data_IF_335584711313
#
_entry.id   IF_335584711313
#
_cell.length_a   1.000
_cell.length_b   1.000
_cell.length_c   1.000
_cell.angle_alpha   90.00
_cell.angle_beta   90.00
_cell.angle_gamma   90.00
#
_symmetry.space_group_name_H-M   'P 1'
#
loop_
_entity.id
_entity.type
_entity.pdbx_description
1 polymer ?
#
# COMPACT_ATOMS: atom_id res chain seq x y z
N UNK A 1 -6.44 -7.64 -31.64
CA UNK A 1 -6.28 -7.50 -30.69
C UNK A 1 -6.45 -8.56 -29.71
N UNK A 2 -5.72 -9.84 -29.54
CA UNK A 2 -5.70 -10.57 -28.12
C UNK A 2 -6.46 -9.62 -26.64
N UNK A 3 -7.05 -10.17 -26.06
CA UNK A 3 -7.13 -9.54 -24.62
C UNK A 3 -7.25 -10.59 -23.80
N UNK A 4 -6.04 -10.26 -22.82
CA UNK A 4 -5.81 -11.36 -21.20
C UNK A 4 -6.61 -10.78 -20.52
N UNK A 5 -6.43 -11.90 -19.63
CA UNK A 5 -7.37 -11.29 -18.21
C UNK A 5 -6.63 -11.78 -17.30
N UNK A 6 -5.75 -11.37 -16.06
CA UNK A 6 -5.26 -11.76 -15.01
C UNK A 6 -6.18 -12.18 -13.87
N UNK A 7 -5.63 -13.56 -13.33
CA UNK A 7 -6.67 -13.80 -12.35
C UNK A 7 -5.69 -13.92 -11.39
N UNK A 8 -6.42 -14.32 -10.27
CA UNK A 8 -5.62 -14.62 -8.80
C UNK A 8 -4.74 -15.56 -8.55
N UNK A 9 -4.77 -16.71 -9.18
CA UNK A 9 -3.88 -17.69 -9.58
C UNK A 9 -2.64 -17.19 -10.71
N UNK A 10 -2.37 -16.17 -10.85
CA UNK A 10 -1.38 -15.59 -11.94
C UNK A 10 -1.13 -16.28 -12.97
N UNK A 11 -2.71 -16.62 -13.58
CA UNK A 11 -2.76 -16.88 -14.92
C UNK A 11 -3.46 -16.29 -16.04
N UNK A 12 -3.76 -16.23 -17.31
CA UNK A 12 -4.23 -15.40 -18.61
C UNK A 12 -5.36 -15.96 -18.73
N UNK A 13 -6.56 -15.70 -18.44
CA UNK A 13 -7.65 -16.09 -19.13
C UNK A 13 -8.02 -15.39 -20.17
N UNK A 14 -9.23 -15.83 -21.12
CA UNK A 14 -9.59 -15.27 -22.34
C UNK A 14 -11.11 -14.99 -21.41
N UNK A 15 -11.35 -13.41 -22.59
CA UNK A 15 -12.68 -12.75 -21.80
C UNK A 15 -13.51 -13.45 -21.56
N UNK A 16 -14.17 -14.68 -21.76
CA UNK A 16 -15.11 -15.61 -22.14
C UNK A 16 -15.07 -16.45 -20.35
N UNK A 17 -14.36 -16.77 -20.47
CA UNK A 17 -13.61 -17.58 -18.90
C UNK A 17 -13.42 -16.32 -17.98
N UNK A 18 -12.70 -15.26 -18.31
CA UNK A 18 -12.85 -14.46 -17.22
C UNK A 18 -14.78 -13.91 -16.49
N UNK A 19 -15.21 -13.92 -17.60
CA UNK A 19 -17.26 -13.56 -17.41
C UNK A 19 -17.64 -14.69 -16.56
N UNK A 20 -17.10 -16.35 -16.65
CA UNK A 20 -17.66 -17.01 -15.93
C UNK A 20 -17.46 -17.27 -14.45
N UNK A 21 -16.00 -16.60 -14.31
CA UNK A 21 -15.30 -16.94 -12.66
C UNK A 21 -15.22 -15.07 -12.20
N UNK A 22 -15.81 -14.32 -12.54
CA UNK A 22 -15.56 -13.04 -12.20
C UNK A 22 -15.01 -12.82 -10.71
N UNK A 23 -15.71 -13.50 -9.23
CA UNK A 23 -14.83 -13.27 -8.48
C UNK A 23 -13.25 -14.14 -8.26
N UNK A 24 -12.64 -14.90 -9.24
CA UNK A 24 -10.78 -15.09 -9.76
C UNK A 24 -10.48 -13.72 -10.05
N UNK A 25 -11.08 -13.03 -11.00
CA UNK A 25 -10.76 -11.49 -11.29
C UNK A 25 -10.72 -10.30 -10.79
N UNK A 26 -11.69 -10.15 -10.08
CA UNK A 26 -11.56 -9.35 -8.65
C UNK A 26 -10.45 -9.32 -7.96
N UNK A 27 -9.87 -7.92 -8.00
CA UNK A 27 -8.86 -7.83 -7.15
C UNK A 27 -7.68 -8.82 -7.63
N UNK A 28 -6.91 -8.94 -8.58
CA UNK A 28 -5.91 -9.70 -9.23
C UNK A 28 -4.78 -9.23 -9.31
N UNK A 29 -4.88 -7.08 -9.07
CA UNK A 29 -3.67 -6.12 -9.12
C UNK A 29 -2.23 -6.64 -8.15
N UNK A 30 -2.64 -7.46 -6.91
CA UNK A 30 -1.55 -7.60 -5.80
C UNK A 30 -0.49 -9.04 -6.84
N UNK A 31 -1.59 -9.63 -7.41
CA UNK A 31 -0.58 -10.94 -7.97
C UNK A 31 0.64 -10.32 -9.21
N UNK A 32 -0.03 -9.57 -9.89
CA UNK A 32 0.86 -9.05 -11.03
C UNK A 32 1.90 -8.21 -10.12
N UNK A 33 2.27 -7.65 -8.95
CA UNK A 33 2.96 -7.24 -8.21
C UNK A 33 3.64 -8.57 -7.75
N UNK A 34 3.42 -9.02 -6.88
CA UNK A 34 3.91 -10.47 -6.28
C UNK A 34 4.42 -11.03 -7.39
N UNK A 35 4.09 -11.73 -8.57
CA UNK A 35 4.92 -12.22 -9.56
C UNK A 35 6.00 -11.32 -9.94
N UNK A 36 5.77 -10.41 -10.10
CA UNK A 36 6.96 -9.45 -10.30
C UNK A 36 8.19 -9.19 -9.59
N UNK A 37 8.00 -9.00 -8.36
CA UNK A 37 8.85 -9.49 -7.46
C UNK A 37 9.87 -10.61 -7.17
N UNK A 38 8.74 -11.97 -7.18
CA UNK A 38 9.41 -13.39 -7.31
C UNK A 38 10.32 -13.58 -8.72
N UNK A 39 10.55 -12.66 -9.35
CA UNK A 39 11.68 -13.19 -10.67
C UNK A 39 12.83 -12.24 -10.21
N UNK A 40 12.91 -11.75 -9.11
CA UNK A 40 14.18 -10.55 -8.61
C UNK A 40 14.21 -11.94 -7.40
N UNK A 41 13.69 -11.60 -5.90
CA UNK A 41 13.64 -11.61 -5.00
C UNK A 41 13.37 -13.29 -5.23
N UNK A 42 13.14 -14.58 -4.47
CA UNK A 42 12.99 -15.76 -4.61
C UNK A 42 11.96 -15.59 -3.22
N UNK A 43 12.22 -15.24 -1.98
CA UNK A 43 12.03 -15.48 -0.72
C UNK A 43 11.26 -13.94 -0.25
N UNK A 44 10.71 -13.28 0.23
CA UNK A 44 10.46 -12.08 0.55
C UNK A 44 8.79 -11.90 1.10
N UNK A 45 8.72 -10.65 1.64
CA UNK A 45 7.31 -10.32 1.63
C UNK A 45 7.02 -9.31 1.01
N UNK A 46 6.26 -8.76 -0.11
CA UNK A 46 5.83 -7.77 -0.58
C UNK A 46 4.72 -6.54 0.20
N UNK A 47 5.00 -5.56 -0.06
CA UNK A 47 3.92 -4.50 1.06
C UNK A 47 4.07 -3.39 -0.21
N UNK A 48 2.79 -3.35 -1.12
CA UNK A 48 1.71 -2.45 -2.08
C UNK A 48 1.20 -1.65 -1.61
N UNK A 49 1.62 -0.24 -0.80
CA UNK A 49 0.33 0.79 -0.21
C UNK A 49 -0.06 1.53 -1.83
N UNK A 50 -1.09 1.06 -1.88
CA UNK A 50 -2.25 2.32 -2.70
C UNK A 50 -2.85 3.62 -2.15
N UNK A 51 -3.79 4.15 -2.77
CA UNK A 51 -4.35 5.62 -2.10
C UNK A 51 -5.13 5.18 -0.94
N UNK A 52 -5.69 3.45 -1.36
CA UNK A 52 -7.10 3.14 -0.25
C UNK A 52 -6.63 2.26 0.14
N UNK A 53 -6.02 0.99 -0.53
CA UNK A 53 -5.50 -0.42 0.63
C UNK A 53 -3.87 -0.41 0.20
N UNK A 54 -3.71 -1.25 1.45
CA UNK A 54 -1.97 -1.74 1.38
C UNK A 54 -2.29 -3.50 1.42
N UNK A 55 -1.93 -3.74 0.26
CA UNK A 55 -1.86 -5.84 0.26
C UNK A 55 -0.23 -5.85 0.49
N UNK A 56 -0.47 -7.15 1.50
CA UNK A 56 1.04 -7.65 1.74
C UNK A 56 0.97 -9.32 1.16
N UNK A 57 1.51 -9.19 0.78
CA UNK A 57 1.98 -10.23 -0.42
C UNK A 57 3.13 -11.31 0.01
N UNK A 58 2.93 -12.53 0.36
CA UNK A 58 4.08 -13.41 0.63
C UNK A 58 4.71 -13.82 -0.60
N UNK A 59 6.03 -13.94 -0.69
CA UNK A 59 6.66 -14.65 -1.85
C UNK A 59 7.62 -15.74 -1.34
N UNK A 60 7.39 -17.01 -1.71
CA UNK A 60 8.29 -18.17 -1.46
C UNK A 60 8.93 -18.76 -2.30
N UNK A 61 9.75 -19.12 -2.51
CA UNK A 61 10.41 -20.37 -3.38
C UNK A 61 10.38 -19.10 -5.09
N UNK A 62 10.18 -18.31 -5.21
CA UNK A 62 9.78 -17.87 -6.37
C UNK A 62 8.13 -17.65 -6.63
N UNK A 63 7.61 -18.33 -5.67
CA UNK A 63 5.95 -18.37 -5.86
C UNK A 63 5.58 -17.22 -5.07
N UNK A 64 4.36 -16.82 -5.00
CA UNK A 64 3.24 -16.32 -4.60
C UNK A 64 2.25 -16.96 -3.40
N UNK A 65 2.81 -16.85 -2.23
CA UNK A 65 2.39 -17.97 -1.30
C UNK A 65 1.10 -17.19 0.03
N UNK A 66 0.27 -16.68 -1.02
CA UNK A 66 -1.21 -15.97 -0.64
C UNK A 66 -1.92 -16.89 0.13
N UNK A 67 -2.34 -16.73 1.00
CA UNK A 67 -3.36 -17.84 1.79
C UNK A 67 -4.91 -17.07 1.21
N UNK A 68 -4.92 -16.06 1.08
CA UNK A 68 -6.30 -15.68 0.23
C UNK A 68 -6.11 -15.28 -1.01
N UNK A 69 -7.39 -15.77 -1.65
CA UNK A 69 -8.03 -15.57 -3.12
C UNK A 69 -8.87 -14.40 -2.97
N UNK A 70 -9.26 -14.33 -2.46
CA UNK A 70 -10.42 -13.64 -2.05
C UNK A 70 -10.19 -12.27 -0.88
N UNK A 71 -11.16 -10.99 -0.92
CA UNK A 71 -10.52 -9.65 -0.56
C UNK A 71 -10.53 -10.22 1.01
N UNK A 72 -11.97 -10.98 1.09
CA UNK A 72 -12.46 -11.05 2.66
C UNK A 72 -10.94 -12.57 3.24
N UNK A 73 -10.97 -13.58 2.54
CA UNK A 73 -10.24 -14.26 2.91
C UNK A 73 -8.85 -13.36 3.49
N UNK A 74 -8.30 -12.29 2.29
CA UNK A 74 -7.24 -11.63 2.42
C UNK A 74 -7.34 -10.85 3.92
N UNK A 75 -8.37 -10.41 4.17
CA UNK A 75 -8.18 -9.35 5.17
C UNK A 75 -8.49 -10.17 6.54
N UNK A 76 -8.89 -11.59 6.51
CA UNK A 76 -8.81 -12.28 7.78
C UNK A 76 -7.52 -13.30 7.85
N UNK A 77 -6.19 -13.18 7.03
CA UNK A 77 -5.18 -13.68 6.54
C UNK A 77 -4.16 -12.16 6.89
N UNK A 78 -4.53 -11.04 6.93
CA UNK A 78 -3.26 -10.14 7.50
C UNK A 78 -2.70 -9.40 5.68
N UNK A 79 -3.45 -9.93 4.59
CA UNK A 79 -3.10 -9.92 3.61
C UNK A 79 -3.32 -8.91 2.77
N UNK A 80 -3.88 -8.37 2.77
CA UNK A 80 -4.85 -6.73 2.80
C UNK A 80 -5.16 -6.02 4.20
N UNK A 81 -4.88 -4.80 4.05
CA UNK A 81 -5.41 -3.99 5.41
C UNK A 81 -5.80 -2.52 4.38
N UNK A 82 -7.26 -2.71 4.70
CA UNK A 82 -8.19 -1.37 4.27
C UNK A 82 -7.55 -0.22 4.88
N UNK A 83 -6.20 0.48 4.62
CA UNK A 83 -5.46 1.40 5.10
C UNK A 83 -4.76 2.00 3.69
N UNK A 84 -5.05 3.27 3.34
CA UNK A 84 -3.85 3.56 2.25
C UNK A 84 -3.31 4.88 2.38
N UNK A 85 -3.00 5.65 1.09
CA UNK A 85 -1.90 6.67 1.33
C UNK A 85 -2.99 7.79 1.34
N UNK A 86 -4.36 7.87 0.83
CA UNK A 86 -5.34 9.28 0.40
C UNK A 86 -6.07 9.14 0.89
N UNK A 87 -7.35 8.24 0.96
CA UNK A 87 -8.52 7.80 0.97
C UNK A 87 -9.38 7.45 2.44
N UNK A 88 -8.44 6.92 3.13
CA UNK A 88 -9.02 5.99 4.29
C UNK A 88 -9.31 7.28 5.14
N UNK A 89 -10.40 7.40 5.75
CA UNK A 89 -11.20 8.22 6.62
C UNK A 89 -10.21 8.09 7.98
N UNK A 90 -10.15 9.00 8.81
CA UNK A 90 -9.45 9.22 10.09
C UNK A 90 -10.28 8.44 10.81
N UNK A 91 -11.28 8.39 11.00
CA UNK A 91 -12.16 7.79 11.64
C UNK A 91 -12.10 6.08 12.00
N UNK A 92 -11.58 5.66 10.72
CA UNK A 92 -11.29 4.28 10.12
C UNK A 92 -9.82 3.57 10.57
N UNK A 93 -9.20 4.78 10.97
CA UNK A 93 -7.62 4.85 11.61
C UNK A 93 -7.88 4.23 13.33
N UNK A 94 -8.37 5.43 13.89
CA UNK A 94 -8.76 5.66 15.08
C UNK A 94 -9.70 5.97 15.69
N UNK A 95 -9.63 5.75 16.98
CA UNK A 95 -11.50 5.99 17.66
C UNK A 95 -10.89 7.29 18.60
N UNK A 96 -9.86 7.14 18.70
CA UNK A 96 -9.49 8.53 19.92
C UNK A 96 -7.96 9.19 19.10
N UNK A 97 -7.54 10.55 19.95
CA UNK A 97 -6.33 10.66 20.21
C UNK A 97 -6.06 11.65 21.40
N UNK A 98 -4.59 11.26 21.48
CA UNK A 98 -3.68 12.48 22.49
C UNK A 98 -4.28 13.94 21.94
N UNK A 99 -5.02 14.67 23.07
CA UNK A 99 -4.66 16.18 22.85
C UNK A 99 -4.12 16.83 24.41
N UNK A 100 -3.37 17.68 24.09
CA UNK A 100 -2.98 18.29 25.58
C UNK A 100 -2.54 17.04 26.91
N UNK A 101 -3.11 17.26 27.95
CA UNK A 101 -3.65 16.06 28.29
C UNK A 101 -4.31 15.11 28.96
N UNK A 102 -5.03 14.75 27.89
CA UNK A 102 -6.39 14.77 27.37
C UNK A 102 -6.18 13.42 26.23
N UNK A 103 -6.94 12.14 26.13
CA UNK A 103 -7.25 11.44 25.20
C UNK A 103 -8.98 11.70 24.77
N UNK A 104 -9.38 12.49 23.72
CA UNK A 104 -10.61 12.81 22.64
C UNK A 104 -10.85 12.04 22.03
N UNK A 105 -11.86 11.56 22.03
CA UNK A 105 -12.56 10.58 21.07
C UNK A 105 -12.32 11.20 19.94
N UNK A 106 -12.47 10.64 18.44
CA UNK A 106 -12.69 10.90 17.02
C UNK A 106 -13.93 11.18 16.84
N UNK A 107 -14.51 12.04 16.10
CA UNK A 107 -15.81 12.13 15.05
C UNK A 107 -15.55 10.97 13.89
N UNK A 108 -16.81 10.57 13.82
CA UNK A 108 -17.00 9.42 12.73
C UNK A 108 -17.07 9.86 11.51
N UNK A 109 -17.78 10.98 11.82
CA UNK A 109 -17.64 11.79 10.17
C UNK A 109 -16.65 11.78 9.44
N UNK A 110 -16.86 12.03 7.83
CA UNK A 110 -15.45 12.34 6.79
C UNK A 110 -14.93 13.33 7.15
N UNK A 111 -14.11 14.25 8.19
CA UNK A 111 -13.84 15.75 8.18
C UNK A 111 -12.58 15.36 7.61
N UNK A 112 -11.41 14.60 7.58
CA UNK A 112 -10.19 14.44 6.99
C UNK A 112 -10.26 12.89 6.68
N UNK A 113 -9.27 12.65 5.73
CA UNK A 113 -8.64 11.44 5.40
C UNK A 113 -7.45 11.14 5.20
N UNK A 114 -6.53 9.99 5.05
CA UNK A 114 -4.68 9.55 5.57
C UNK A 114 -4.21 10.49 4.51
N UNK A 115 -4.94 11.75 3.15
CA UNK A 115 -4.24 12.00 2.23
C UNK A 115 -4.34 13.45 3.07
N UNK A 116 -5.05 13.96 3.85
CA UNK A 116 -4.97 15.25 4.91
C UNK A 116 -3.72 14.97 5.83
N UNK A 117 -3.72 13.61 6.73
CA UNK A 117 -2.74 13.36 7.29
C UNK A 117 -1.32 13.49 7.08
N UNK A 118 -0.98 12.75 5.48
CA UNK A 118 0.48 12.73 5.02
C UNK A 118 0.94 14.02 4.43
N UNK A 119 -0.06 15.03 3.95
CA UNK A 119 0.08 16.25 3.62
C UNK A 119 0.77 17.14 4.53
N UNK A 120 -0.32 17.55 5.91
CA UNK A 120 -0.10 17.99 7.33
C UNK A 120 1.61 17.62 7.77
N UNK A 121 1.79 16.10 7.57
CA UNK A 121 2.88 15.80 8.00
C UNK A 121 4.25 16.11 6.73
N UNK A 122 4.01 16.34 5.60
CA UNK A 122 4.74 16.39 4.12
C UNK A 122 5.41 15.13 4.02
N UNK A 123 4.77 14.60 3.99
CA UNK A 123 4.94 12.84 3.25
C UNK A 123 4.55 12.65 1.88
N UNK A 124 3.44 13.31 1.20
CA UNK A 124 3.47 13.52 -0.02
C UNK A 124 3.29 15.17 -0.23
N UNK A 125 2.87 15.94 -1.39
CA UNK A 125 2.73 16.84 -2.35
C UNK A 125 1.62 17.13 -2.50
N UNK A 126 1.26 18.39 -2.74
CA UNK A 126 -0.12 18.77 -3.38
C UNK A 126 -0.23 18.04 -4.54
N UNK A 127 0.33 17.96 -5.42
CA UNK A 127 0.15 17.48 -6.70
C UNK A 127 -0.18 15.50 -6.08
N UNK A 128 1.00 14.77 -5.68
CA UNK A 128 0.23 13.32 -5.28
C UNK A 128 -1.02 13.47 -4.60
N UNK A 129 -1.74 14.22 -4.06
CA UNK A 129 -2.93 14.06 -3.52
C UNK A 129 -3.57 14.72 -4.36
N UNK A 130 -4.22 13.56 -5.29
CA UNK A 130 -5.03 13.32 -6.47
C UNK A 130 -5.87 13.11 -6.27
N UNK A 131 -6.74 12.97 -5.08
CA UNK A 131 -8.35 12.51 -4.64
C UNK A 131 -9.15 14.17 -4.02
N UNK A 132 -10.07 14.20 -4.35
CA UNK A 132 -11.52 14.74 -3.60
C UNK A 132 -11.06 15.18 -2.27
N UNK A 133 -10.39 16.32 -1.59
CA UNK A 133 -11.02 16.57 -0.32
C UNK A 133 -12.14 15.90 0.45
N UNK A 134 -12.13 15.60 1.92
CA UNK A 134 -13.51 15.66 2.30
C UNK A 134 -14.26 17.14 2.42
N UNK A 135 -14.12 18.07 2.41
CA UNK A 135 -14.91 19.23 2.36
C UNK A 135 -15.00 19.90 0.95
N UNK A 136 -14.61 19.33 -0.39
CA UNK A 136 -14.18 19.90 -1.55
C UNK A 136 -13.34 21.16 -1.36
N UNK A 137 -12.76 21.39 -0.44
CA UNK A 137 -11.91 22.44 -0.49
C UNK A 137 -10.35 22.34 -1.08
N UNK A 138 -9.25 23.44 -1.15
CA UNK A 138 -8.20 23.09 -1.37
C UNK A 138 -7.45 22.37 -0.64
N UNK A 139 -5.96 22.18 -0.88
CA UNK A 139 -5.04 21.07 -0.19
C UNK A 139 -3.96 22.13 0.17
N UNK A 140 -3.77 23.38 0.70
CA UNK A 140 -3.03 23.72 1.02
C UNK A 140 -3.10 23.79 2.65
N UNK A 141 -1.80 23.74 3.44
CA UNK A 141 -1.64 23.69 4.43
C UNK A 141 -2.93 24.26 5.22
N UNK A 142 -3.63 25.17 5.29
CA UNK A 142 -4.37 26.01 6.09
C UNK A 142 -5.70 25.28 5.94
N UNK A 143 -5.84 24.82 5.27
CA UNK A 143 -7.40 23.97 4.90
C UNK A 143 -6.99 22.59 4.64
N UNK A 144 -5.96 21.70 4.71
CA UNK A 144 -5.75 20.71 5.41
C UNK A 144 -5.61 20.61 6.75
N UNK A 145 -5.18 21.15 7.61
CA UNK A 145 -5.42 21.62 9.57
C UNK A 145 -6.26 21.76 9.50
N UNK A 146 -7.39 22.60 8.75
CA UNK A 146 -8.99 23.02 9.16
C UNK A 146 -9.59 21.72 9.50
N UNK A 147 -9.33 20.83 8.16
CA UNK A 147 -9.90 19.48 8.20
C UNK A 147 -9.51 18.49 9.58
N UNK A 148 -8.25 18.29 9.58
CA UNK A 148 -7.56 17.36 10.46
C UNK A 148 -8.33 18.28 12.26
N UNK A 149 -8.14 19.71 12.12
CA UNK A 149 -8.95 20.10 13.39
C UNK A 149 -10.91 19.40 13.49
N UNK A 150 -11.22 19.11 12.71
CA UNK A 150 -12.70 18.74 12.99
C UNK A 150 -12.67 17.46 13.16
N UNK A 151 -11.74 16.33 12.81
CA UNK A 151 -11.61 15.00 13.50
C UNK A 151 -12.05 15.36 14.93
N UNK A 152 -11.59 16.28 15.84
CA UNK A 152 -12.07 16.05 17.47
C UNK A 152 -13.18 17.28 17.64
N UNK A 153 -14.31 17.61 16.57
CA UNK A 153 -14.99 18.64 16.68
C UNK A 153 -14.72 20.06 16.84
N UNK A 154 -13.09 20.55 16.62
CA UNK A 154 -12.47 21.27 16.81
C UNK A 154 -12.32 22.56 15.34
N UNK A 155 -12.00 23.63 15.37
CA UNK A 155 -11.63 24.17 14.09
C UNK A 155 -9.85 25.18 14.68
N UNK A 156 -9.54 25.55 13.58
CA UNK A 156 -7.95 26.66 13.49
C UNK A 156 -8.31 27.71 14.69
N UNK A 157 -9.21 27.94 15.29
CA UNK A 157 -9.12 29.09 16.24
C UNK A 157 -9.06 28.40 17.76
N UNK A 158 -9.41 26.80 17.91
CA UNK A 158 -9.58 26.18 18.68
C UNK A 158 -8.33 25.55 19.20
N UNK A 159 -7.50 25.33 18.10
CA UNK A 159 -6.59 24.43 17.96
C UNK A 159 -5.28 25.16 17.67
N UNK A 160 -4.15 25.19 18.56
CA UNK A 160 -3.26 25.79 17.63
C UNK A 160 -2.58 24.47 16.30
N UNK A 161 -1.59 25.36 15.35
CA UNK A 161 -1.24 24.55 14.82
C UNK A 161 0.11 23.04 15.13
N UNK A 162 0.70 23.31 16.19
CA UNK A 162 1.46 21.96 16.38
C UNK A 162 0.14 21.45 16.67
N UNK A 163 -0.70 21.08 17.57
CA UNK A 163 -1.53 20.58 18.74
C UNK A 163 -2.51 19.74 17.04
N UNK A 164 -2.58 20.13 16.13
CA UNK A 164 -3.41 19.65 14.73
C UNK A 164 -2.40 18.82 14.04
N UNK A 165 -0.84 18.74 14.30
CA UNK A 165 0.31 18.20 13.38
C UNK A 165 0.41 16.94 14.46
N UNK A 166 0.38 17.36 15.39
CA UNK A 166 0.64 16.03 16.55
C UNK A 166 -0.26 15.52 16.80
N UNK A 167 -1.72 15.50 16.63
CA UNK A 167 -2.65 14.78 16.45
C UNK A 167 -2.98 13.76 15.04
N UNK A 168 -2.55 14.28 13.70
CA UNK A 168 -1.59 13.57 12.61
C UNK A 168 -0.76 13.13 12.68
N UNK A 169 0.68 13.24 13.27
CA UNK A 169 1.37 12.01 13.79
C UNK A 169 1.24 10.89 14.90
N UNK A 170 0.43 11.40 15.40
CA UNK A 170 -0.85 10.25 16.21
C UNK A 170 -1.62 9.15 15.37
N UNK A 171 -2.19 10.29 14.64
CA UNK A 171 -2.90 8.89 13.43
C UNK A 171 -1.96 8.39 12.52
N UNK A 172 -1.19 8.85 11.82
CA UNK A 172 0.29 8.13 10.70
C UNK A 172 0.53 7.03 11.66
N UNK A 173 1.06 7.18 13.29
CA UNK A 173 1.72 6.29 13.82
C UNK A 173 0.29 5.21 14.08
N UNK A 174 -0.70 5.39 14.39
CA UNK A 174 -1.58 4.02 14.39
C UNK A 174 -1.84 3.92 13.39
N UNK A 175 -2.23 4.35 11.62
CA UNK A 175 -2.17 3.70 10.69
C UNK A 175 -0.70 2.58 10.28
N UNK A 176 0.21 2.98 10.78
CA UNK A 176 1.51 2.77 10.33
C UNK A 176 1.24 1.01 11.25
N UNK A 177 0.65 0.73 12.63
CA UNK A 177 0.43 -0.13 13.46
C UNK A 177 -0.41 -1.19 12.94
N UNK A 178 -1.50 -0.79 12.11
CA UNK A 178 -2.49 -1.49 11.41
C UNK A 178 -1.70 -2.32 10.64
N UNK A 179 -1.05 -1.66 9.59
CA UNK A 179 -0.10 -2.39 8.43
C UNK A 179 0.61 -3.33 9.45
N UNK A 180 1.66 -2.63 10.42
CA UNK A 180 2.78 -3.72 11.20
C UNK A 180 1.99 -5.03 11.63
N UNK A 181 0.95 -4.65 12.50
CA UNK A 181 -0.02 -5.82 13.11
C UNK A 181 -0.46 -7.20 12.16
N UNK A 182 -0.79 -6.42 10.63
CA UNK A 182 -1.40 -7.61 9.91
C UNK A 182 0.24 -8.09 8.85
N UNK A 183 1.24 -7.09 8.86
CA UNK A 183 2.30 -7.86 8.71
C UNK A 183 2.89 -8.90 9.60
N UNK A 184 2.90 -8.80 10.46
CA UNK A 184 3.04 -9.65 11.54
C UNK A 184 2.46 -11.05 11.99
N UNK A 185 1.29 -11.31 11.02
CA UNK A 185 0.42 -12.03 11.31
C UNK A 185 1.04 -12.60 9.83
N UNK A 186 1.32 -12.17 8.50
CA UNK A 186 1.53 -12.52 7.58
C UNK A 186 2.83 -13.49 7.83
N UNK A 187 4.02 -12.50 8.51
CA UNK A 187 5.24 -13.41 8.92
C UNK A 187 5.07 -15.13 9.65
N UNK A 188 4.46 -14.27 10.64
CA UNK A 188 3.95 -15.66 11.47
C UNK A 188 3.75 -16.74 10.75
N UNK A 189 3.23 -16.94 9.71
CA UNK A 189 2.62 -18.18 8.74
C UNK A 189 3.73 -18.69 8.29
N UNK A 190 4.55 -17.73 7.43
CA UNK A 190 5.66 -17.90 6.92
C UNK A 190 6.79 -18.43 6.79
N UNK A 191 7.61 -18.20 8.44
CA UNK A 191 8.49 -18.77 9.09
C UNK A 191 8.78 -19.77 9.51
N UNK A 192 7.50 -20.59 8.89
CA UNK A 192 7.96 -21.99 9.42
C UNK A 192 8.09 -22.65 8.09
N UNK A 193 8.46 -21.92 6.90
CA UNK A 193 8.46 -22.05 5.53
C UNK A 193 9.79 -22.05 5.21
N UNK A 194 10.93 -20.99 5.75
CA UNK A 194 12.10 -20.87 5.77
C UNK A 194 13.14 -20.92 6.52
N UNK A 195 14.64 -20.71 6.88
CA UNK A 195 15.43 -20.46 8.13
C UNK A 195 15.91 -19.10 7.24
N UNK A 196 15.93 -18.67 6.60
CA UNK A 196 16.78 -17.33 6.07
C UNK A 196 15.77 -16.20 6.54
N UNK A 197 16.47 -15.38 6.10
CA UNK A 197 15.91 -13.84 6.67
C UNK A 197 15.31 -13.51 5.30
N UNK A 198 13.86 -12.86 5.98
CA UNK A 198 13.02 -12.81 4.80
C UNK A 198 12.59 -11.21 4.78
N UNK A 199 13.48 -10.46 3.40
CA UNK A 199 13.09 -8.99 3.35
C UNK A 199 12.12 -8.94 2.63
N UNK A 200 11.49 -7.40 3.16
CA UNK A 200 10.44 -6.70 2.92
C UNK A 200 10.79 -5.78 1.47
N UNK A 201 10.06 -6.12 0.24
CA UNK A 201 9.89 -5.33 -0.51
C UNK A 201 8.92 -4.12 -1.18
N UNK A 202 8.97 -2.83 -0.75
CA UNK A 202 8.21 -1.90 -0.74
C UNK A 202 8.02 -1.02 -2.18
N UNK A 203 6.46 -1.26 -2.48
CA UNK A 203 6.31 -0.44 -3.75
C UNK A 203 4.96 0.73 -3.14
N UNK A 204 3.93 1.40 -3.93
CA UNK A 204 3.24 2.36 -4.16
C UNK A 204 3.62 3.79 -3.72
N UNK A 205 2.65 4.80 -3.39
CA UNK A 205 2.87 5.80 -2.71
C UNK A 205 2.87 5.88 -1.60
N UNK A 206 2.48 5.08 -0.57
CA UNK A 206 2.90 5.14 0.68
C UNK A 206 4.14 3.80 0.81
N UNK A 207 5.34 3.95 0.07
CA UNK A 207 6.00 2.85 0.44
C UNK A 207 6.93 3.51 1.58
N UNK A 208 7.12 4.49 1.42
CA UNK A 208 8.53 5.10 2.81
C UNK A 208 7.78 5.49 3.98
N UNK A 209 6.48 6.18 4.05
CA UNK A 209 5.84 6.73 5.07
C UNK A 209 5.07 5.97 5.73
N UNK A 210 4.37 4.55 5.34
CA UNK A 210 3.53 3.25 5.86
C UNK A 210 4.32 1.57 6.11
N UNK A 211 4.40 1.50 4.61
CA UNK A 211 5.08 0.28 4.33
C UNK A 211 6.70 0.21 5.17
N UNK A 212 7.48 0.93 4.72
CA UNK A 212 8.92 1.04 5.08
C UNK A 212 8.95 0.86 6.46
N UNK A 213 7.92 2.27 7.62
CA UNK A 213 7.95 1.96 8.39
C UNK A 213 7.16 1.33 9.41
N UNK A 214 6.34 0.55 8.67
CA UNK A 214 5.41 -0.74 9.59
C UNK A 214 6.81 -1.84 9.20
N UNK A 215 7.34 -1.94 8.37
CA UNK A 215 8.27 -2.92 8.22
C UNK A 215 9.33 -2.28 9.17
N UNK A 216 10.02 -1.78 9.41
CA UNK A 216 10.93 -1.27 10.80
C UNK A 216 10.50 -1.65 12.00
N UNK A 217 9.16 -1.31 12.52
CA UNK A 217 8.38 -1.57 13.40
C UNK A 217 8.10 -2.80 14.01
N UNK A 218 8.50 -4.00 13.33
CA UNK A 218 8.12 -5.13 13.53
C UNK A 218 9.81 -5.63 13.69
N UNK A 219 10.59 -5.19 13.03
CA UNK A 219 12.47 -5.32 12.99
C UNK A 219 12.68 -6.10 12.19
N UNK A 220 11.89 -6.12 11.10
CA UNK A 220 12.23 -6.53 9.79
C UNK A 220 13.82 -5.73 9.50
N UNK A 221 15.20 -7.18 8.82
CA UNK A 221 16.16 -7.53 8.82
C UNK A 221 16.37 -6.15 7.72
N UNK A 222 15.34 -6.35 6.59
CA UNK A 222 16.13 -5.65 5.34
C UNK A 222 15.03 -5.39 4.81
N UNK A 223 14.76 -3.75 3.91
CA UNK A 223 13.92 -3.47 3.10
C UNK A 223 14.07 -2.48 2.26
N UNK A 224 13.89 -3.08 0.47
CA UNK A 224 14.12 -3.13 -0.64
C UNK A 224 13.18 -2.16 -0.89
N UNK A 225 13.53 -1.32 -1.62
CA UNK A 225 12.27 -0.78 -2.57
C UNK A 225 12.74 -1.42 -4.07
N UNK A 226 10.79 -1.58 -4.56
CA UNK A 226 10.88 -2.38 -5.99
C UNK A 226 11.58 -1.96 -6.91
N UNK A 227 11.74 -0.97 -7.46
CA UNK A 227 12.30 0.11 -8.29
C UNK A 227 14.08 -0.24 -8.32
N UNK A 228 14.46 -0.66 -6.92
CA UNK A 228 15.90 -0.94 -7.10
C UNK A 228 15.92 -2.09 -7.47
N UNK A 229 15.34 -2.95 -7.31
CA UNK A 229 15.10 -4.72 -8.12
C UNK A 229 15.17 -4.49 -9.29
N UNK A 230 14.68 -3.56 -9.82
CA UNK A 230 14.00 -3.76 -11.28
C UNK A 230 15.62 -2.77 -12.22
N UNK A 231 16.00 -1.55 -11.83
CA UNK A 231 16.38 -1.03 -12.59
C UNK A 231 18.16 -0.58 -11.68
N UNK A 232 18.47 -2.00 -11.26
CA UNK A 232 19.80 -1.80 -10.12
C UNK A 232 20.56 -2.58 -11.24
N UNK A 233 22.03 -3.09 -10.68
CA UNK A 233 23.40 -3.60 -11.89
C UNK A 233 22.52 -4.80 -12.32
N UNK A 234 21.54 -5.67 -12.60
CA UNK A 234 21.01 -6.74 -13.06
C UNK A 234 20.14 -5.65 -14.04
N UNK A 235 20.35 -5.48 -15.10
CA UNK A 235 19.59 -4.99 -16.41
C UNK A 235 18.87 -5.76 -16.63
N UNK A 236 17.62 -6.59 -16.10
CA UNK A 236 17.59 -8.00 -16.88
C UNK A 236 16.01 -7.41 -17.68
N UNK A 237 15.76 -6.40 -18.03
CA UNK A 237 14.65 -5.91 -18.92
C UNK A 237 14.91 -5.08 -19.64
N UNK A 238 16.20 -4.27 -19.82
CA UNK A 238 16.27 -3.51 -20.92
C UNK A 238 15.67 -2.51 -21.00
N UNK A 239 15.58 -1.88 -19.57
CA UNK A 239 14.66 -0.39 -19.11
C UNK A 239 15.25 0.64 -19.05
N UNK A 240 14.86 1.88 -20.06
CA UNK A 240 15.75 3.39 -19.74
C UNK A 240 15.20 3.86 -18.22
N UNK A 241 16.83 3.97 -17.15
CA UNK A 241 16.65 4.37 -15.96
C UNK A 241 16.34 5.52 -16.29
N UNK A 242 15.10 6.54 -15.78
CA UNK A 242 14.95 7.53 -15.45
C UNK A 242 13.64 7.72 -14.31
N UNK A 243 13.98 9.42 -14.10
CA UNK A 243 12.99 9.81 -12.37
C UNK A 243 11.48 9.33 -13.04
N UNK A 244 11.14 9.38 -14.07
CA UNK A 244 9.63 9.40 -14.15
C UNK A 244 9.30 7.65 -14.93
N UNK A 245 10.30 7.33 -15.25
CA UNK A 245 9.88 5.76 -15.32
C UNK A 245 10.06 5.20 -14.16
N UNK A 246 11.09 5.21 -12.92
CA UNK A 246 10.73 4.83 -11.56
C UNK A 246 9.56 5.21 -10.71
N UNK A 247 9.36 6.18 -11.35
CA UNK A 247 7.82 6.43 -10.22
C UNK A 247 6.96 5.97 -10.92
N UNK A 248 6.95 5.37 -12.23
CA UNK A 248 5.94 4.69 -12.73
C UNK A 248 5.98 3.60 -12.35
N UNK A 249 6.87 2.49 -12.17
CA UNK A 249 6.73 1.75 -11.97
C UNK A 249 6.68 1.53 -10.50
N UNK A 250 7.09 2.11 -9.54
CA UNK A 250 6.27 2.11 -8.01
C UNK A 250 4.73 2.88 -8.12
N UNK A 251 4.67 3.49 -8.71
CA UNK A 251 2.76 4.20 -8.56
C UNK A 251 1.69 3.42 -9.52
N UNK A 252 2.44 2.24 -10.16
CA UNK A 252 1.89 1.36 -11.54
C UNK A 252 2.35 -0.24 -11.47
N UNK A 253 2.91 -0.26 -10.04
CA UNK A 253 3.57 -2.17 -10.22
C UNK A 253 2.36 -3.17 -10.56
N UNK A 254 1.36 -2.81 -10.72
CA UNK A 254 0.93 -4.10 -11.19
C UNK A 254 0.47 -4.17 -12.73
N UNK A 255 0.13 -2.66 -12.92
CA UNK A 255 0.25 -2.56 -14.52
C UNK A 255 1.68 -3.21 -15.49
N UNK A 256 2.62 -2.14 -14.73
CA UNK A 256 4.12 -2.95 -15.31
C UNK A 256 4.48 -4.87 -15.43
N UNK A 257 3.36 -5.43 -13.93
CA UNK A 257 3.96 -6.61 -13.57
C UNK A 257 2.78 -7.51 -14.67
N UNK A 258 1.90 -6.66 -15.25
CA UNK A 258 0.83 -7.39 -16.12
C UNK A 258 1.54 -7.63 -17.49
N UNK A 259 2.37 -6.42 -18.03
CA UNK A 259 2.93 -6.16 -19.13
C UNK A 259 3.98 -6.92 -19.45
N UNK A 260 5.07 -7.79 -18.23
CA UNK A 260 5.71 -8.38 -18.23
C UNK A 260 5.37 -9.62 -18.62
N UNK A 261 4.02 -10.04 -17.36
CA UNK A 261 3.77 -11.18 -17.68
C UNK A 261 3.43 -11.75 -19.09
N UNK A 262 2.61 -11.04 -19.48
CA UNK A 262 2.32 -10.87 -21.47
C UNK A 262 2.84 -10.91 -22.24
N UNK A 263 4.29 -10.19 -22.06
CA UNK A 263 5.84 -10.18 -22.80
C UNK A 263 6.01 -11.60 -22.75
N UNK A 264 6.45 -12.25 -21.80
CA UNK A 264 6.71 -13.68 -21.11
C UNK A 264 6.04 -14.72 -21.64
N UNK A 265 4.73 -14.89 -21.58
CA UNK A 265 3.97 -15.28 -22.60
C UNK A 265 3.80 -15.63 -23.77
N UNK A 266 4.25 -14.26 -24.51
CA UNK A 266 4.24 -14.10 -26.07
C UNK A 266 5.79 -15.10 -26.38
N UNK A 267 6.10 -14.79 -25.48
CA UNK A 267 8.14 -15.17 -26.13
C UNK A 267 7.68 -16.71 -25.53
N UNK A 268 7.20 -17.24 -25.06
CA UNK A 268 6.77 -18.98 -24.43
C UNK A 268 7.56 -19.03 -23.64
N UNK A 269 7.62 -18.31 -22.74
CA UNK A 269 8.57 -18.24 -20.83
C UNK A 269 7.57 -18.60 -20.29
N UNK A 270 7.64 -19.34 -19.10
CA UNK A 270 6.91 -19.65 -18.06
C UNK A 270 7.10 -18.67 -16.70
#
# INVERSE_FOLDING_TARGET
>A
MPIFILDVDATFKSVKAAKSEPLKVASANWVATGWLVARFVKTCVVIDVGSTSTSIIPVINGGILAAGKTDLEKLMNGELVYTGSLRTNVAAIVSSVPLRNCVVRVASELFADSGDVHLALGNISEKEHTTETADGRGKTRREVLARLARVVCADIEMLDKEEIVQIARYICGEQVRQVAEALEQVFSRIKSHTNEKIPVVVTGLGKIFIARAAAKMIGVDEVIDLEKLIFGDAFVYGIPSSASIKEGVTKASPAFGVALMTACKLQGEN
#
